data_IF_585373399645
#
_entry.id   IF_585373399645
#
_cell.length_a   1.000
_cell.length_b   1.000
_cell.length_c   1.000
_cell.angle_alpha   90.00
_cell.angle_beta   90.00
_cell.angle_gamma   90.00
#
_symmetry.space_group_name_H-M   'P 1'
#
loop_
_entity.id
_entity.type
_entity.pdbx_description
1 polymer ?
#
# COMPACT_ATOMS: atom_id res chain seq x y z
N UNK A 1 -33.49 -26.97 -4.87
CA UNK A 1 -31.88 -26.96 -4.07
C UNK A 1 -31.71 -26.13 -3.46
N UNK A 2 -32.06 -26.93 -1.99
CA UNK A 2 -31.47 -26.18 -0.70
C UNK A 2 -30.08 -25.85 -0.91
N UNK A 3 -29.76 -24.60 -0.48
CA UNK A 3 -27.84 -24.06 -0.49
C UNK A 3 -27.51 -24.30 0.70
N UNK A 4 -26.65 -25.31 0.93
CA UNK A 4 -25.72 -25.17 1.90
C UNK A 4 -24.86 -23.94 2.36
N UNK A 5 -24.79 -23.33 1.62
CA UNK A 5 -23.99 -21.99 1.57
C UNK A 5 -23.61 -21.00 2.37
N UNK A 6 -23.00 -21.56 3.58
CA UNK A 6 -22.39 -21.01 4.55
C UNK A 6 -20.97 -20.58 4.45
N UNK A 7 -20.49 -19.73 4.58
CA UNK A 7 -19.76 -19.02 4.77
C UNK A 7 -18.91 -18.64 3.18
N UNK A 8 -17.70 -17.52 3.02
CA UNK A 8 -16.83 -17.06 1.90
C UNK A 8 -15.91 -18.02 2.04
N UNK A 9 -15.78 -19.19 1.42
CA UNK A 9 -14.13 -20.05 1.14
C UNK A 9 -13.50 -19.39 -0.13
N UNK A 10 -12.52 -18.40 0.16
CA UNK A 10 -11.42 -17.94 -0.81
C UNK A 10 -10.11 -18.87 -0.83
N UNK A 11 -9.58 -19.25 0.60
CA UNK A 11 -8.18 -20.09 0.17
C UNK A 11 -8.30 -21.44 -0.73
N UNK A 12 -9.23 -22.26 -1.00
CA UNK A 12 -9.07 -23.27 -1.77
C UNK A 12 -9.41 -23.03 -3.00
N UNK A 13 -9.51 -21.96 -3.56
CA UNK A 13 -9.79 -21.68 -5.18
C UNK A 13 -8.57 -20.66 -5.63
N UNK A 14 -8.20 -20.24 -4.40
CA UNK A 14 -6.53 -19.18 -4.36
C UNK A 14 -5.76 -20.55 -4.44
N UNK A 15 -5.57 -21.65 -3.73
CA UNK A 15 -4.99 -22.49 -3.76
C UNK A 15 -4.74 -23.81 -4.57
N UNK A 16 -6.33 -23.34 -5.45
CA UNK A 16 -5.93 -24.19 -6.81
C UNK A 16 -5.07 -23.53 -8.00
N UNK A 17 -5.84 -21.98 -7.75
CA UNK A 17 -4.85 -21.47 -8.77
C UNK A 17 -3.49 -21.71 -8.72
N UNK A 18 -2.58 -21.21 -7.47
CA UNK A 18 -1.31 -21.40 -7.03
C UNK A 18 -0.74 -22.52 -7.44
N UNK A 19 -1.83 -24.15 -7.64
CA UNK A 19 -1.02 -24.99 -7.98
C UNK A 19 -1.28 -25.56 -9.86
N UNK A 20 -2.26 -24.38 -9.67
CA UNK A 20 -2.11 -24.12 -11.60
C UNK A 20 -2.06 -22.69 -12.04
N UNK A 21 -0.50 -22.27 -12.54
CA UNK A 21 0.31 -21.46 -13.04
C UNK A 21 -0.64 -21.13 -14.27
N UNK A 22 -0.28 -19.92 -14.76
CA UNK A 22 -0.79 -19.40 -15.93
C UNK A 22 0.55 -19.86 -16.74
N UNK A 23 -0.35 -19.98 -18.24
CA UNK A 23 0.94 -19.74 -19.25
C UNK A 23 2.00 -19.21 -19.30
N UNK A 24 2.88 -18.94 -19.81
CA UNK A 24 4.09 -18.37 -19.66
C UNK A 24 3.56 -17.26 -20.71
N UNK A 25 3.99 -15.87 -20.30
CA UNK A 25 3.91 -14.52 -21.47
C UNK A 25 1.87 -14.47 -21.01
N UNK A 26 1.41 -15.17 -20.52
CA UNK A 26 -0.02 -15.11 -20.14
C UNK A 26 -0.07 -14.08 -18.22
N UNK A 27 -0.65 -13.31 -18.24
CA UNK A 27 -1.08 -12.76 -17.28
C UNK A 27 -2.70 -13.13 -16.66
N UNK A 28 -3.44 -14.44 -16.08
CA UNK A 28 -4.76 -14.14 -15.81
C UNK A 28 -5.11 -13.33 -14.94
N UNK A 29 -6.40 -13.41 -15.89
CA UNK A 29 -7.25 -12.05 -15.41
C UNK A 29 -8.68 -12.55 -14.64
N UNK A 30 -8.40 -12.24 -13.04
CA UNK A 30 -9.78 -12.77 -12.45
C UNK A 30 -10.58 -11.71 -11.64
N UNK A 31 -11.89 -11.79 -12.24
CA UNK A 31 -12.88 -11.31 -11.54
C UNK A 31 -13.66 -11.67 -10.33
N UNK A 32 -13.52 -11.13 -9.34
CA UNK A 32 -13.81 -11.51 -7.74
C UNK A 32 -15.23 -10.77 -7.23
N UNK A 33 -15.92 -11.11 -6.99
CA UNK A 33 -17.92 -10.22 -6.27
C UNK A 33 -17.52 -11.12 -5.20
N UNK A 34 -18.02 -10.22 -4.27
CA UNK A 34 -18.12 -10.44 -2.91
C UNK A 34 -19.52 -9.33 -2.42
N UNK A 35 -20.14 -9.76 -1.42
CA UNK A 35 -21.26 -8.92 -0.78
C UNK A 35 -20.75 -9.14 0.49
N UNK A 36 -20.14 -10.19 1.23
CA UNK A 36 -20.04 -10.67 2.42
C UNK A 36 -18.33 -10.54 2.80
N UNK A 37 -17.95 -10.64 4.24
CA UNK A 37 -16.99 -10.92 4.84
C UNK A 37 -16.13 -12.18 5.26
N UNK A 38 -14.60 -12.50 5.41
CA UNK A 38 -14.31 -13.57 5.75
C UNK A 38 -13.60 -13.10 6.83
N UNK A 39 -13.43 -13.88 7.68
CA UNK A 39 -12.53 -14.08 9.09
C UNK A 39 -10.79 -14.04 8.72
N UNK A 40 -10.56 -14.49 7.63
CA UNK A 40 -8.81 -14.95 7.43
C UNK A 40 -8.46 -14.50 5.92
N UNK A 41 -8.92 -13.31 6.16
CA UNK A 41 -8.24 -11.89 4.79
C UNK A 41 -7.16 -11.84 5.13
N UNK A 42 -6.20 -12.36 6.06
CA UNK A 42 -4.52 -11.81 5.82
C UNK A 42 -3.83 -13.13 5.47
N UNK A 43 -4.46 -14.20 5.32
CA UNK A 43 -3.96 -15.43 4.51
C UNK A 43 -4.42 -15.31 3.50
N UNK A 44 -5.63 -14.82 2.81
CA UNK A 44 -5.99 -15.13 1.73
C UNK A 44 -5.35 -13.53 0.57
N UNK A 45 -4.90 -12.97 1.10
CA UNK A 45 -4.25 -11.72 0.95
C UNK A 45 -2.66 -12.21 0.66
N UNK A 46 -1.84 -13.38 1.30
CA UNK A 46 -1.07 -14.09 1.10
C UNK A 46 -0.45 -15.05 -0.02
N UNK A 47 -1.55 -15.88 0.05
CA UNK A 47 -2.00 -16.44 -1.33
C UNK A 47 -2.07 -15.57 -2.27
N UNK A 48 -2.79 -14.52 -2.65
CA UNK A 48 -2.71 -13.75 -3.28
C UNK A 48 -1.68 -12.86 -4.32
N UNK A 49 -0.27 -13.08 -2.80
CA UNK A 49 0.81 -12.34 -3.19
C UNK A 49 1.76 -13.74 -3.61
N UNK A 50 1.22 -14.96 -3.25
CA UNK A 50 2.21 -16.02 -3.90
C UNK A 50 2.01 -16.05 -5.38
N UNK A 51 1.09 -15.50 -5.92
CA UNK A 51 0.48 -15.69 -7.83
C UNK A 51 0.40 -14.54 -8.01
N UNK A 52 0.84 -13.53 -8.02
CA UNK A 52 0.69 -12.15 -8.46
C UNK A 52 1.21 -11.92 -9.26
N UNK A 53 2.65 -12.43 -9.73
CA UNK A 53 3.45 -12.13 -10.69
C UNK A 53 2.89 -12.98 -11.91
N UNK A 54 1.67 -13.96 -12.16
CA UNK A 54 1.12 -13.89 -12.89
C UNK A 54 -0.47 -14.36 -12.98
N UNK A 55 -0.91 -13.47 -11.75
CA UNK A 55 -2.31 -13.06 -11.92
C UNK A 55 -2.59 -11.79 -11.04
N UNK A 56 -3.82 -11.02 -11.88
CA UNK A 56 -4.31 -10.45 -11.57
C UNK A 56 -5.77 -10.19 -11.18
N UNK A 57 -6.32 -9.59 -9.94
CA UNK A 57 -7.54 -9.60 -9.50
C UNK A 57 -7.82 -8.53 -9.48
N UNK A 58 -9.22 -8.52 -10.23
CA UNK A 58 -10.88 -7.43 -10.24
C UNK A 58 -11.66 -7.72 -9.13
N UNK A 59 -11.77 -6.54 -8.20
CA UNK A 59 -12.25 -7.06 -7.07
C UNK A 59 -13.38 -6.20 -7.10
N UNK A 60 -14.82 -7.06 -6.48
CA UNK A 60 -16.21 -5.88 -6.56
C UNK A 60 -16.52 -6.20 -5.31
N UNK A 61 -16.76 -5.16 -4.59
CA UNK A 61 -17.82 -5.10 -3.23
C UNK A 61 -18.94 -5.11 -3.54
N UNK A 62 -20.04 -5.32 -3.28
CA UNK A 62 -21.17 -5.63 -3.44
C UNK A 62 -22.13 -5.02 -2.38
N UNK A 63 -22.90 -3.81 -2.22
CA UNK A 63 -23.88 -3.55 -1.33
C UNK A 63 -22.94 -2.77 -0.53
N UNK A 64 -23.89 -3.05 0.86
CA UNK A 64 -23.16 -1.79 1.89
C UNK A 64 -22.64 -2.37 2.69
N UNK A 65 -22.26 -3.88 2.83
CA UNK A 65 -21.44 -4.18 3.55
C UNK A 65 -20.25 -5.45 3.27
N UNK A 66 -19.79 -5.17 2.20
CA UNK A 66 -18.40 -6.05 1.67
C UNK A 66 -17.22 -5.57 2.90
N UNK A 67 -16.68 -6.57 2.59
CA UNK A 67 -15.13 -6.13 3.42
C UNK A 67 -14.14 -5.38 3.00
N UNK A 68 -13.59 -4.34 3.26
CA UNK A 68 -13.25 -3.19 2.48
C UNK A 68 -11.68 -3.61 2.48
N UNK A 69 -11.35 -4.28 3.98
CA UNK A 69 -9.92 -5.12 3.59
C UNK A 69 -9.63 -5.86 2.46
N UNK A 70 -10.30 -7.00 2.49
CA UNK A 70 -10.36 -8.11 1.50
C UNK A 70 -10.46 -7.42 0.06
N UNK A 71 -11.44 -6.12 0.03
CA UNK A 71 -12.13 -6.35 -1.75
C UNK A 71 -10.55 -5.32 -1.82
N UNK A 72 -10.06 -4.22 -0.99
CA UNK A 72 -9.15 -3.40 -1.33
C UNK A 72 -7.84 -3.89 -1.62
N UNK A 73 -7.74 -5.04 -0.81
CA UNK A 73 -6.25 -5.70 -0.65
C UNK A 73 -6.11 -7.07 -1.19
N UNK A 74 -6.98 -7.31 -2.19
CA UNK A 74 -7.20 -8.59 -3.23
C UNK A 74 -6.48 -7.88 -4.56
N UNK A 75 -6.54 -6.33 -4.56
CA UNK A 75 -6.45 -5.85 -6.09
C UNK A 75 -5.09 -5.40 -5.38
N UNK A 76 -4.94 -4.36 -4.78
CA UNK A 76 -3.33 -4.36 -4.67
C UNK A 76 -2.76 -4.99 -4.22
N UNK A 77 -2.53 -6.18 -4.04
CA UNK A 77 -1.73 -7.43 -3.99
C UNK A 77 -1.20 -7.84 -5.01
N UNK A 78 -2.25 -7.94 -6.02
CA UNK A 78 -2.04 -8.32 -7.78
C UNK A 78 -2.68 -7.24 -8.48
N UNK A 79 -1.42 -6.36 -8.37
CA UNK A 79 -1.68 -5.25 -9.07
C UNK A 79 -3.06 -4.80 -10.24
N UNK A 80 -4.51 -5.44 -9.54
CA UNK A 80 -5.70 -5.56 -9.60
C UNK A 80 -6.54 -4.14 -9.63
N UNK A 81 -7.84 -3.98 -10.02
CA UNK A 81 -8.40 -2.98 -9.53
C UNK A 81 -9.59 -3.60 -8.49
N UNK A 82 -10.16 -2.34 -7.69
CA UNK A 82 -11.16 -2.64 -6.97
C UNK A 82 -12.17 -1.62 -6.96
N UNK A 83 -13.44 -2.37 -6.95
CA UNK A 83 -14.69 -1.53 -6.87
C UNK A 83 -15.55 -1.57 -6.31
N UNK A 84 -16.33 -0.65 -5.17
CA UNK A 84 -17.48 -0.95 -4.46
C UNK A 84 -18.84 -0.84 -5.30
N UNK A 85 -19.79 -1.29 -5.55
CA UNK A 85 -21.12 -0.92 -6.20
C UNK A 85 -22.02 -1.32 -5.08
N UNK A 86 -22.75 0.15 -5.00
CA UNK A 86 -23.89 0.32 -4.22
C UNK A 86 -25.19 -0.43 -4.33
N UNK A 87 -25.98 -0.76 -2.96
CA UNK A 87 -27.16 -1.43 -4.03
C UNK A 87 -28.21 -0.60 -4.88
N UNK A 88 -28.61 -1.52 -5.26
CA UNK A 88 -30.15 -1.15 -6.59
C UNK A 88 -29.07 -0.14 -8.01
N UNK A 89 -27.95 -0.14 -7.89
CA UNK A 89 -26.70 0.44 -9.31
C UNK A 89 -26.79 -0.53 -9.89
N UNK A 90 -26.77 -0.24 -11.44
CA UNK A 90 -26.52 -0.89 -12.52
C UNK A 90 -25.06 -1.27 -12.49
N UNK A 91 -24.71 -2.96 -12.55
CA UNK A 91 -23.72 -3.56 -11.96
C UNK A 91 -22.82 -3.46 -13.68
N UNK A 92 -23.56 -3.65 -14.65
CA UNK A 92 -23.11 -3.32 -16.27
C UNK A 92 -21.57 -1.99 -16.10
N UNK A 93 -21.94 -0.93 -15.91
CA UNK A 93 -21.13 0.30 -15.96
C UNK A 93 -19.62 -0.56 -15.13
N UNK A 94 -19.71 -0.86 -13.94
CA UNK A 94 -18.79 -0.78 -13.10
C UNK A 94 -18.03 -2.45 -13.63
N UNK A 95 -18.44 -3.41 -14.39
CA UNK A 95 -17.91 -4.39 -14.88
C UNK A 95 -17.23 -3.70 -15.88
N UNK A 96 -18.12 -2.77 -17.08
CA UNK A 96 -17.04 -2.66 -18.14
C UNK A 96 -15.64 -2.12 -17.85
N UNK A 97 -15.59 -1.01 -16.68
CA UNK A 97 -14.54 -0.61 -16.55
C UNK A 97 -13.63 -1.18 -16.27
N UNK A 98 -13.83 -2.28 -15.53
CA UNK A 98 -12.89 -3.46 -15.08
C UNK A 98 -13.02 -4.23 -15.92
N UNK A 99 -13.49 -4.48 -17.32
CA UNK A 99 -13.17 -4.98 -18.45
C UNK A 99 -11.85 -4.42 -18.79
N UNK A 100 -12.60 -2.91 -19.05
CA UNK A 100 -11.43 -2.23 -20.44
C UNK A 100 -10.53 -2.40 -19.11
N UNK A 101 -9.53 -2.76 -18.19
CA UNK A 101 -8.63 -2.79 -17.76
C UNK A 101 -7.92 -4.06 -17.79
N UNK A 102 -8.30 -5.31 -17.83
CA UNK A 102 -8.33 -6.69 -18.22
C UNK A 102 -7.70 -6.42 -19.30
N UNK A 103 -8.52 -5.97 -20.39
CA UNK A 103 -8.06 -6.09 -21.52
C UNK A 103 -6.77 -5.76 -22.18
N UNK A 104 -6.11 -4.73 -21.10
CA UNK A 104 -4.79 -4.04 -21.66
C UNK A 104 -3.98 -5.12 -21.62
N UNK A 105 -3.02 -4.80 -22.47
CA UNK A 105 -1.77 -5.53 -22.97
C UNK A 105 -0.70 -5.31 -21.60
N UNK A 106 0.24 -6.77 -21.22
CA UNK A 106 0.70 -6.41 -19.75
C UNK A 106 1.96 -7.31 -20.29
N UNK A 107 3.56 -6.74 -19.90
CA UNK A 107 4.76 -7.75 -19.67
C UNK A 107 4.69 -8.01 -18.53
N UNK A 108 4.48 -9.18 -18.62
CA UNK A 108 4.73 -10.36 -17.21
C UNK A 108 6.28 -10.82 -17.29
N UNK A 109 6.54 -11.36 -16.23
CA UNK A 109 7.84 -11.78 -15.39
C UNK A 109 8.87 -10.87 -15.60
N UNK A 110 8.57 -9.65 -15.26
CA UNK A 110 9.80 -8.39 -15.01
C UNK A 110 10.50 -9.01 -14.11
N UNK A 111 11.79 -8.30 -13.92
CA UNK A 111 12.63 -8.26 -12.88
C UNK A 111 13.57 -6.86 -13.01
N UNK A 112 13.62 -6.16 -11.85
CA UNK A 112 14.73 -4.99 -12.06
C UNK A 112 15.95 -5.41 -11.46
N UNK A 113 16.98 -5.44 -11.82
CA UNK A 113 18.42 -5.23 -11.59
C UNK A 113 19.27 -4.22 -11.39
N UNK A 114 19.52 -4.06 -9.76
CA UNK A 114 20.29 -2.76 -9.47
C UNK A 114 21.94 -3.47 -9.59
N UNK A 115 22.74 -2.69 -10.65
CA UNK A 115 24.03 -2.89 -10.72
C UNK A 115 24.25 -1.29 -9.85
N UNK A 116 24.31 -1.57 -8.44
CA UNK A 116 25.10 0.09 -8.16
C UNK A 116 26.43 -0.38 -7.01
N UNK A 117 26.87 -1.99 -7.08
CA UNK A 117 28.10 -1.51 -6.67
C UNK A 117 27.76 -1.86 -4.64
N UNK A 118 26.77 -2.02 -4.74
CA UNK A 118 26.38 -2.47 -3.34
C UNK A 118 25.39 -3.04 -3.64
N UNK A 119 24.69 -3.54 -1.92
CA UNK A 119 23.85 -4.67 -1.46
C UNK A 119 22.45 -3.43 -1.52
N UNK A 120 21.49 -3.81 -2.20
CA UNK A 120 20.13 -2.81 -1.83
C UNK A 120 19.32 -3.63 -1.72
N UNK A 121 18.02 -3.12 -0.74
CA UNK A 121 16.61 -3.57 -0.81
C UNK A 121 15.61 -3.00 -1.60
N UNK A 122 14.98 -3.68 -2.11
CA UNK A 122 13.66 -2.81 -3.14
C UNK A 122 12.66 -2.90 -2.97
N UNK A 123 11.44 -2.11 -2.54
CA UNK A 123 10.10 -2.43 -2.68
C UNK A 123 9.79 -1.93 -3.88
N UNK A 124 8.69 -3.31 -4.60
CA UNK A 124 7.92 -4.36 -4.09
C UNK A 124 9.51 -5.59 -3.71
N UNK A 125 9.44 -6.62 -3.78
CA UNK A 125 10.53 -7.08 -3.90
C UNK A 125 10.18 -8.32 -4.78
N UNK A 126 9.40 -8.58 -4.94
CA UNK A 126 8.82 -9.52 -6.13
C UNK A 126 7.98 -8.29 -7.21
N UNK A 127 8.43 -7.97 -8.54
CA UNK A 127 8.16 -7.16 -9.01
C UNK A 127 6.88 -8.03 -10.12
N UNK A 128 5.29 -6.80 -10.09
CA UNK A 128 4.24 -7.34 -10.73
C UNK A 128 4.38 -7.16 -12.44
N UNK A 129 3.41 -7.79 -12.84
CA UNK A 129 3.24 -7.53 -14.36
C UNK A 129 3.02 -6.17 -14.34
N UNK A 130 3.33 -5.22 -15.48
CA UNK A 130 2.91 -3.64 -16.37
C UNK A 130 2.01 -4.01 -17.21
N UNK A 131 1.23 -3.17 -17.15
CA UNK A 131 0.02 -2.68 -18.01
C UNK A 131 0.08 -1.69 -18.58
N UNK A 132 -0.32 -1.95 -20.02
CA UNK A 132 -0.47 -0.77 -20.45
C UNK A 132 -1.17 0.70 -20.35
N UNK A 133 -0.35 1.94 -20.06
CA UNK A 133 -1.20 2.81 -19.31
C UNK A 133 -0.64 3.19 -17.90
N UNK A 134 -0.08 1.70 -16.92
CA UNK A 134 0.38 1.73 -16.07
C UNK A 134 1.68 1.94 -15.56
N UNK A 135 1.85 2.64 -14.27
CA UNK A 135 3.63 3.32 -13.86
C UNK A 135 3.59 1.75 -12.96
N UNK A 136 4.90 1.47 -12.96
CA UNK A 136 5.40 0.43 -11.89
C UNK A 136 6.76 1.47 -11.41
N UNK A 137 6.26 1.48 -9.88
CA UNK A 137 7.03 2.44 -9.20
C UNK A 137 8.26 1.42 -7.90
N UNK A 138 9.18 1.49 -8.29
CA UNK A 138 10.36 0.64 -7.49
C UNK A 138 11.01 1.74 -6.67
N UNK A 139 11.20 1.35 -5.37
CA UNK A 139 12.11 2.07 -4.44
C UNK A 139 13.06 0.94 -4.30
N UNK A 140 13.84 1.54 -3.90
CA UNK A 140 15.88 1.33 -3.21
C UNK A 140 15.78 2.09 -2.04
N UNK A 141 16.43 0.99 -0.84
CA UNK A 141 16.95 2.05 0.15
C UNK A 141 19.01 1.09 -0.15
N UNK A 142 19.66 2.12 0.07
CA UNK A 142 21.13 1.88 0.11
C UNK A 142 21.87 2.29 0.97
N UNK A 143 22.59 1.72 1.97
CA UNK A 143 23.31 1.66 3.51
C UNK A 143 24.27 2.78 3.92
N UNK A 144 25.09 2.52 2.02
CA UNK A 144 25.90 3.95 2.29
C UNK A 144 25.73 5.07 1.46
N UNK A 145 26.61 6.55 2.13
CA UNK A 145 26.81 7.06 1.00
C UNK A 145 27.40 6.87 -0.05
N UNK A 146 26.39 6.68 -1.28
CA UNK A 146 27.27 5.85 -2.77
C UNK A 146 28.05 7.57 -3.28
N UNK A 147 29.31 7.79 -2.81
CA UNK A 147 29.88 9.19 -2.54
C UNK A 147 30.65 9.04 -4.08
N UNK A 148 30.37 8.13 -5.12
CA UNK A 148 30.42 8.25 -6.29
C UNK A 148 29.97 6.88 -6.98
N UNK A 149 28.82 6.69 -7.49
CA UNK A 149 28.13 5.48 -8.63
C UNK A 149 29.60 5.89 -9.61
N UNK A 150 30.15 4.86 -9.48
CA UNK A 150 31.10 4.84 -11.05
C UNK A 150 30.04 4.77 -12.30
N UNK A 151 30.69 5.98 -13.02
CA UNK A 151 30.33 5.44 -14.37
C UNK A 151 29.62 4.34 -15.02
N UNK A 152 29.95 2.97 -14.10
CA UNK A 152 28.95 1.78 -14.66
C UNK A 152 28.08 1.29 -13.24
N UNK A 153 27.21 2.61 -12.53
CA UNK A 153 26.14 1.61 -12.23
C UNK A 153 25.18 1.89 -13.07
N UNK A 154 24.52 0.85 -13.10
CA UNK A 154 23.11 0.67 -14.20
C UNK A 154 21.79 0.51 -13.44
N UNK A 155 20.64 0.68 -13.59
CA UNK A 155 19.49 -0.16 -13.27
C UNK A 155 18.52 -0.49 -14.67
N UNK A 156 18.92 -2.22 -14.84
CA UNK A 156 18.25 -2.47 -15.71
C UNK A 156 16.57 -3.28 -15.53
N UNK A 157 15.89 -3.11 -16.44
CA UNK A 157 14.94 -3.72 -16.50
C UNK A 157 14.95 -5.04 -17.70
N UNK A 158 14.26 -6.18 -17.04
CA UNK A 158 14.72 -7.43 -17.34
C UNK A 158 13.38 -7.81 -17.63
N UNK A 159 13.11 -8.74 -19.10
CA UNK A 159 11.64 -9.99 -19.30
C UNK A 159 12.45 -10.75 -19.20
N UNK A 160 12.04 -12.24 -18.50
CA UNK A 160 12.92 -13.45 -18.60
C UNK A 160 14.44 -13.55 -18.11
N UNK A 161 15.02 -13.39 -19.60
CA UNK A 161 16.31 -13.30 -19.67
C UNK A 161 16.96 -12.59 -20.59
N UNK A 162 15.76 -11.35 -21.17
CA UNK A 162 16.04 -10.60 -21.99
C UNK A 162 16.08 -8.92 -21.13
N UNK A 163 17.20 -8.52 -21.79
CA UNK A 163 16.98 -6.80 -21.60
C UNK A 163 16.34 -6.31 -22.08
N UNK A 164 15.25 -5.52 -21.26
CA UNK A 164 14.39 -4.55 -22.29
C UNK A 164 14.85 -3.10 -22.29
N UNK A 165 15.29 -2.71 -21.18
CA UNK A 165 15.72 -1.06 -21.01
C UNK A 165 17.02 -0.82 -20.34
N UNK A 166 18.07 -0.55 -19.78
CA UNK A 166 18.70 0.14 -19.15
C UNK A 166 18.96 1.55 -18.59
N UNK A 167 18.84 2.09 -17.56
CA UNK A 167 19.09 3.47 -17.25
C UNK A 167 20.62 3.79 -16.61
N UNK A 168 21.63 4.58 -17.02
CA UNK A 168 22.99 4.40 -16.08
C UNK A 168 22.33 5.34 -15.58
N UNK A 169 23.59 5.29 -14.43
CA UNK A 169 22.95 6.19 -12.98
C UNK A 169 24.41 6.68 -12.84
N UNK A 170 24.92 7.66 -13.63
CA UNK A 170 25.56 8.44 -12.88
C UNK A 170 26.13 9.56 -11.93
N UNK A 171 24.73 10.03 -11.54
CA UNK A 171 24.47 10.92 -10.41
C UNK A 171 23.30 10.61 -9.64
N UNK A 172 22.72 10.39 -8.67
CA UNK A 172 21.65 10.43 -7.86
C UNK A 172 21.31 12.48 -8.04
N UNK A 173 20.49 13.16 -7.83
CA UNK A 173 20.49 14.30 -8.21
C UNK A 173 19.75 14.63 -6.50
N UNK A 174 20.28 15.15 -5.73
CA UNK A 174 19.92 16.01 -4.75
C UNK A 174 19.25 16.56 -4.46
N UNK A 175 17.37 15.78 -4.04
CA UNK A 175 16.33 16.44 -4.41
C UNK A 175 15.98 17.45 -3.11
N UNK A 176 15.76 18.21 -3.13
CA UNK A 176 15.73 18.94 -1.65
C UNK A 176 13.91 19.02 -1.46
N UNK A 177 13.32 17.85 -0.96
CA UNK A 177 12.07 17.06 -0.40
C UNK A 177 11.92 16.78 0.55
N UNK A 178 12.66 17.78 1.67
CA UNK A 178 12.82 16.85 3.46
C UNK A 178 12.71 15.59 3.34
N UNK A 179 13.21 14.59 2.49
CA UNK A 179 13.46 13.40 3.09
C UNK A 179 12.28 12.67 2.17
N UNK A 180 11.16 13.00 1.74
CA UNK A 180 10.19 12.63 1.59
C UNK A 180 9.78 11.50 0.57
N UNK A 181 10.89 11.13 -0.27
CA UNK A 181 11.26 10.06 -1.36
C UNK A 181 11.57 9.13 -0.65
N UNK A 182 12.56 9.16 0.54
CA UNK A 182 13.35 8.32 1.42
C UNK A 182 11.99 7.80 2.28
N UNK A 183 11.76 8.45 2.75
CA UNK A 183 10.17 8.22 3.59
C UNK A 183 9.15 6.98 2.73
N UNK A 184 8.68 7.64 1.40
CA UNK A 184 8.10 6.51 0.82
C UNK A 184 8.66 5.03 0.44
N UNK A 185 10.48 5.44 0.09
CA UNK A 185 10.86 4.00 0.05
C UNK A 185 11.05 3.32 0.94
N UNK A 186 11.17 3.66 2.69
CA UNK A 186 11.04 3.15 3.73
C UNK A 186 9.32 2.87 4.33
N UNK A 187 8.65 3.40 3.73
CA UNK A 187 7.28 2.80 3.37
C UNK A 187 7.36 1.76 2.97
N UNK A 188 7.17 1.65 1.89
CA UNK A 188 7.47 0.46 0.49
C UNK A 188 8.23 -0.43 1.30
N UNK A 189 9.16 -0.39 1.82
CA UNK A 189 9.88 -1.87 2.18
C UNK A 189 9.36 -2.11 3.71
N UNK A 190 8.73 -1.21 4.75
CA UNK A 190 7.90 -1.54 5.45
C UNK A 190 7.19 -2.99 5.92
N UNK A 191 5.86 -2.20 4.68
CA UNK A 191 4.82 -2.91 3.76
C UNK A 191 4.86 -4.78 3.75
N UNK A 192 6.49 -4.74 2.87
CA UNK A 192 7.30 -5.72 1.84
C UNK A 192 7.43 -6.45 3.01
N UNK A 193 8.70 -6.08 4.32
CA UNK A 193 9.17 -7.13 5.36
C UNK A 193 7.21 -7.45 6.36
N UNK A 194 6.34 -6.77 6.16
CA UNK A 194 5.43 -7.29 7.15
C UNK A 194 4.36 -8.27 6.56
N UNK A 195 4.88 -8.30 4.93
CA UNK A 195 4.27 -9.63 4.70
C UNK A 195 5.01 -10.66 3.54
N UNK A 196 6.58 -10.60 3.92
CA UNK A 196 7.11 -11.52 3.94
C UNK A 196 6.81 -12.88 4.96
N UNK A 197 6.71 -12.19 5.97
CA UNK A 197 7.08 -12.65 7.32
C UNK A 197 5.60 -13.81 7.05
N UNK A 198 4.90 -14.21 6.52
CA UNK A 198 3.47 -14.75 6.48
C UNK A 198 3.27 -16.08 5.53
N UNK A 199 4.61 -16.16 4.66
CA UNK A 199 4.78 -16.65 3.30
C UNK A 199 5.38 -18.17 3.70
N UNK A 200 6.07 -18.07 4.85
CA UNK A 200 7.03 -19.45 5.44
C UNK A 200 5.89 -19.82 6.57
N UNK A 201 5.10 -19.44 7.03
CA UNK A 201 4.01 -20.31 7.90
C UNK A 201 2.87 -21.08 7.48
N UNK A 202 2.86 -21.24 5.85
CA UNK A 202 2.21 -21.65 5.42
C UNK A 202 2.54 -23.15 4.55
N UNK A 203 3.75 -23.32 4.31
CA UNK A 203 4.44 -24.18 3.53
C UNK A 203 4.32 -25.61 4.34
N UNK A 204 4.14 -25.64 6.00
CA UNK A 204 4.17 -26.56 6.27
C UNK A 204 2.88 -27.33 6.81
N UNK A 205 1.89 -26.98 5.68
CA UNK A 205 0.73 -27.43 5.35
C UNK A 205 0.60 -29.02 6.10
N UNK A 206 0.91 -29.67 6.78
CA UNK A 206 0.45 -30.97 7.67
C UNK A 206 -0.51 -30.62 8.90
N UNK A 207 -1.61 -31.15 8.72
CA UNK A 207 -2.90 -30.91 9.90
C UNK A 207 -1.68 -31.19 11.11
N UNK A 208 -1.75 -30.14 11.92
CA UNK A 208 -1.60 -30.39 13.63
C UNK A 208 -3.09 -30.64 14.56
N UNK A 209 -3.08 -31.93 14.03
CA UNK A 209 -3.15 -32.77 15.08
C UNK A 209 -2.01 -32.52 16.47
N UNK A 210 -2.92 -31.62 17.60
CA UNK A 210 -2.19 -31.81 18.78
C UNK A 210 -1.34 -33.33 18.98
N UNK A 211 0.19 -33.55 19.07
CA UNK A 211 0.36 -34.56 19.59
C UNK A 211 2.09 -33.69 19.53
N UNK A 212 2.72 -33.65 20.91
CA UNK A 212 3.56 -33.42 21.62
C UNK A 212 5.20 -34.03 21.05
N UNK A 213 6.51 -33.76 21.24
CA UNK A 213 7.98 -34.27 20.84
C UNK A 213 8.36 -34.10 19.60
N UNK A 214 9.01 -33.51 19.37
CA UNK A 214 10.31 -33.37 19.53
C UNK A 214 10.97 -32.57 18.29
N UNK A 215 12.30 -31.81 18.58
CA UNK A 215 13.32 -31.35 18.16
C UNK A 215 13.09 -29.26 17.24
N UNK A 216 13.93 -28.65 17.39
CA UNK A 216 14.22 -27.03 17.85
C UNK A 216 13.63 -25.94 17.10
N UNK A 217 13.10 -25.08 17.81
CA UNK A 217 11.82 -24.05 16.68
C UNK A 217 13.08 -22.58 17.06
N UNK A 218 14.32 -23.12 17.45
CA UNK A 218 15.27 -21.47 17.20
C UNK A 218 15.16 -21.05 16.19
N UNK A 219 15.51 -21.20 14.88
CA UNK A 219 15.90 -20.66 13.87
C UNK A 219 14.98 -19.50 13.01
N UNK A 220 13.50 -20.18 13.12
CA UNK A 220 12.50 -19.34 12.86
C UNK A 220 12.33 -18.13 13.82
N UNK A 221 12.82 -18.01 15.20
CA UNK A 221 11.98 -17.02 15.79
C UNK A 221 13.37 -15.97 15.43
N UNK A 222 14.38 -16.68 15.26
CA UNK A 222 15.97 -14.98 14.56
C UNK A 222 15.40 -14.96 13.77
N UNK A 223 14.94 -15.31 12.60
CA UNK A 223 14.90 -14.53 11.23
C UNK A 223 13.53 -13.48 11.85
N UNK A 224 12.66 -14.29 12.65
CA UNK A 224 11.50 -13.17 12.83
C UNK A 224 12.02 -12.10 13.16
N UNK A 225 12.78 -12.16 14.36
CA UNK A 225 13.39 -11.00 15.15
C UNK A 225 14.47 -10.39 14.96
N UNK A 226 15.17 -10.91 13.91
CA UNK A 226 15.62 -9.81 12.87
C UNK A 226 14.85 -9.71 11.82
N UNK A 227 14.08 -9.49 11.42
CA UNK A 227 12.75 -8.64 10.43
C UNK A 227 12.23 -7.61 10.83
N UNK A 228 11.78 -7.97 12.57
CA UNK A 228 11.27 -6.98 13.49
C UNK A 228 11.92 -5.79 13.54
N UNK A 229 13.29 -6.11 13.79
CA UNK A 229 14.60 -5.34 14.36
C UNK A 229 14.82 -4.03 13.41
N UNK A 230 14.97 -5.36 12.06
CA UNK A 230 14.87 -3.88 10.77
C UNK A 230 13.96 -3.18 10.29
N UNK A 231 12.59 -3.90 10.71
CA UNK A 231 11.17 -2.62 10.79
C UNK A 231 11.18 -1.89 11.78
N UNK A 232 11.99 -1.72 12.61
CA UNK A 232 12.06 -1.10 13.52
C UNK A 232 13.18 0.53 13.54
N UNK A 233 13.95 -0.34 12.87
CA UNK A 233 15.29 0.67 12.27
C UNK A 233 14.90 1.98 11.44
N UNK A 234 13.94 1.09 10.66
CA UNK A 234 14.17 1.55 9.23
C UNK A 234 12.62 2.81 9.65
N UNK A 235 11.81 2.73 10.73
CA UNK A 235 11.02 3.17 11.35
C UNK A 235 11.17 4.60 11.83
N UNK A 236 12.53 3.89 12.75
CA UNK A 236 13.26 5.22 13.33
C UNK A 236 13.91 5.89 12.86
N UNK A 237 14.84 5.72 11.68
CA UNK A 237 15.45 6.02 11.04
C UNK A 237 14.68 7.28 9.93
N UNK A 238 13.77 7.01 9.26
CA UNK A 238 13.12 7.37 8.59
C UNK A 238 11.98 8.35 9.53
N UNK A 239 11.27 8.29 10.36
CA UNK A 239 10.27 8.54 10.93
C UNK A 239 8.99 8.26 10.77
N UNK A 240 8.62 6.95 10.51
CA UNK A 240 7.45 6.62 10.01
C UNK A 240 7.12 5.39 10.75
N UNK A 241 5.37 5.68 11.25
CA UNK A 241 4.88 4.71 12.04
C UNK A 241 4.87 3.52 11.31
N UNK A 242 4.87 2.27 12.11
CA UNK A 242 4.95 0.77 11.71
C UNK A 242 4.42 -0.05 12.69
N UNK A 243 3.73 -1.11 12.77
CA UNK A 243 3.22 -1.89 13.80
C UNK A 243 4.20 -1.91 15.13
N UNK A 244 5.15 -1.90 14.81
CA UNK A 244 5.86 -2.03 16.10
C UNK A 244 7.05 -0.60 17.07
N UNK A 245 6.15 0.47 16.36
CA UNK A 245 6.07 1.72 16.76
C UNK A 245 4.93 2.56 16.68
N UNK A 246 5.40 3.78 17.27
CA UNK A 246 4.23 4.83 18.09
C UNK A 246 4.95 6.19 18.34
N UNK A 247 4.06 7.23 17.87
CA UNK A 247 4.39 8.39 17.85
C UNK A 247 3.76 8.89 19.26
N UNK A 248 4.50 9.28 20.63
CA UNK A 248 4.37 9.32 22.11
C UNK A 248 4.36 11.24 21.65
N UNK A 249 3.53 11.61 21.78
CA UNK A 249 3.23 13.15 22.53
C UNK A 249 3.32 13.55 23.88
N UNK A 250 4.66 13.67 24.11
CA UNK A 250 5.10 14.20 26.22
C UNK A 250 4.91 15.71 26.02
N UNK A 251 3.27 15.76 26.97
CA UNK A 251 3.47 17.04 27.47
C UNK A 251 4.21 17.48 28.60
N UNK A 252 4.90 18.29 28.65
CA UNK A 252 5.90 18.94 29.67
C UNK A 252 5.06 20.23 30.01
N UNK A 253 4.53 19.84 31.08
CA UNK A 253 3.63 21.17 31.69
C UNK A 253 5.27 21.83 32.77
N UNK A 254 5.07 23.41 32.74
CA UNK A 254 5.95 23.78 33.69
C UNK A 254 5.08 24.54 34.74
N UNK A 255 3.42 24.19 34.86
CA UNK A 255 2.71 25.28 35.80
C UNK A 255 2.33 24.00 36.44
N UNK A 256 2.47 23.76 37.67
CA UNK A 256 1.50 22.46 38.40
C UNK A 256 0.23 23.17 38.92
N UNK A 257 -0.40 24.31 38.20
CA UNK A 257 -2.04 24.47 38.31
C UNK A 257 -2.96 23.70 37.87
N UNK A 258 -4.07 23.14 38.99
CA UNK A 258 -4.77 22.28 38.64
C UNK A 258 -6.20 23.38 38.37
N UNK A 259 -6.09 24.07 36.92
CA UNK A 259 -7.12 24.73 36.33
C UNK A 259 -8.42 23.86 36.13
N UNK A 260 -9.45 25.00 35.58
CA UNK A 260 -10.94 24.02 35.85
C UNK A 260 -10.81 23.44 33.78
N UNK A 261 -11.48 22.15 33.78
CA UNK A 261 -11.61 21.53 33.15
C UNK A 261 -12.69 22.13 32.10
N UNK A 262 -12.47 22.33 30.62
CA UNK A 262 -13.19 23.04 29.95
C UNK A 262 -13.71 22.59 28.58
N UNK A 263 -15.19 22.10 28.23
CA UNK A 263 -15.18 21.16 26.72
C UNK A 263 -14.57 22.38 25.74
N UNK A 264 -14.04 21.13 24.92
CA UNK A 264 -13.80 21.60 23.54
C UNK A 264 -13.97 21.03 22.26
N UNK A 265 -14.28 22.33 21.53
CA UNK A 265 -14.10 20.80 20.21
C UNK A 265 -13.37 20.43 19.12
N UNK A 266 -12.82 19.20 18.68
CA UNK A 266 -12.06 18.31 18.25
C UNK A 266 -12.25 18.10 17.44
N UNK A 267 -11.99 19.13 15.58
CA UNK A 267 -12.19 18.48 14.56
C UNK A 267 -11.76 16.92 14.32
N UNK A 268 -12.93 16.29 13.47
CA UNK A 268 -12.26 14.72 13.53
C UNK A 268 -12.00 14.65 12.14
N UNK A 269 -10.96 14.08 11.87
CA UNK A 269 -10.70 13.67 9.90
C UNK A 269 -11.64 12.86 9.67
N UNK A 270 -11.82 12.81 8.34
CA UNK A 270 -12.84 12.05 7.94
C UNK A 270 -11.92 11.62 6.83
N UNK A 271 -11.71 10.45 6.25
CA UNK A 271 -10.54 9.81 4.59
C UNK A 271 -11.63 10.03 3.34
N UNK A 272 -11.05 10.96 2.67
CA UNK A 272 -11.22 11.15 1.68
C UNK A 272 -11.87 9.54 0.55
N UNK A 273 -12.12 8.45 1.36
CA UNK A 273 -12.37 7.28 0.30
C UNK A 273 -14.00 7.13 1.48
N UNK A 274 -14.00 7.98 2.29
CA UNK A 274 -14.81 7.39 3.16
C UNK A 274 -16.03 8.85 2.98
N UNK A 275 -16.03 10.04 1.73
CA UNK A 275 -16.98 10.62 1.33
C UNK A 275 -18.08 10.38 0.84
N UNK A 276 -18.71 8.95 0.90
CA UNK A 276 -19.51 8.22 -0.13
C UNK A 276 -20.74 8.54 1.70
N UNK A 277 -19.67 8.47 2.89
CA UNK A 277 -20.92 8.85 4.23
C UNK A 277 -21.54 10.67 4.26
N UNK A 278 -20.96 11.08 3.80
CA UNK A 278 -21.00 12.65 3.41
C UNK A 278 -22.54 12.92 3.00
N UNK A 279 -23.31 12.13 2.47
CA UNK A 279 -24.74 12.32 1.45
C UNK A 279 -25.86 12.56 2.90
N UNK A 280 -25.67 13.26 3.36
CA UNK A 280 -26.85 14.20 3.97
C UNK A 280 -26.13 15.73 3.03
N UNK A 281 -27.18 16.43 2.81
CA UNK A 281 -26.89 17.50 2.07
C UNK A 281 -26.45 19.14 2.77
N UNK A 282 -25.31 18.95 3.00
CA UNK A 282 -24.94 20.89 3.26
C UNK A 282 -23.68 20.54 2.14
N UNK A 283 -23.64 21.89 1.27
CA UNK A 283 -22.28 21.95 0.59
C UNK A 283 -21.43 23.06 1.98
N UNK A 284 -20.68 22.65 2.54
CA UNK A 284 -19.51 23.17 2.98
C UNK A 284 -18.53 21.64 3.72
N UNK A 285 -17.22 22.23 3.83
CA UNK A 285 -16.31 21.05 4.34
C UNK A 285 -17.05 20.63 6.00
N UNK A 286 -17.42 19.85 6.17
CA UNK A 286 -18.56 19.65 8.14
C UNK A 286 -17.23 18.64 8.19
N UNK A 287 -16.71 19.56 9.62
CA UNK A 287 -16.21 18.58 10.69
C UNK A 287 -17.16 18.32 11.03
N UNK A 288 -17.33 16.67 11.40
CA UNK A 288 -18.15 15.98 12.41
C UNK A 288 -17.21 16.95 13.93
N UNK A 289 -18.35 17.13 14.78
CA UNK A 289 -17.60 18.07 15.93
C UNK A 289 -18.19 16.82 17.25
N UNK A 290 -16.99 16.11 18.42
CA UNK A 290 -17.34 15.80 19.34
C UNK A 290 -17.32 16.91 20.67
N UNK A 291 -17.82 16.74 20.98
CA UNK A 291 -17.66 17.28 22.73
C UNK A 291 -16.78 16.54 23.66
N UNK A 292 -15.34 16.98 23.79
CA UNK A 292 -14.60 16.89 24.68
C UNK A 292 -14.08 17.58 25.61
N UNK A 293 -13.86 16.97 27.32
CA UNK A 293 -13.90 17.56 27.95
C UNK A 293 -12.18 18.19 28.02
N UNK A 294 -11.61 19.49 28.03
CA UNK A 294 -10.16 19.84 27.93
C UNK A 294 -9.90 21.09 28.33
N UNK A 295 -9.39 21.34 29.27
CA UNK A 295 -8.65 22.50 29.94
C UNK A 295 -8.52 23.60 29.35
N UNK A 296 -8.76 24.94 29.53
CA UNK A 296 -8.93 26.17 28.89
C UNK A 296 -7.45 26.57 29.38
N UNK A 297 -6.70 27.01 28.64
CA UNK A 297 -5.46 27.83 28.43
C UNK A 297 -6.10 29.38 28.02
N UNK A 298 -5.75 30.19 29.65
CA UNK A 298 -6.29 31.61 29.13
C UNK A 298 -4.74 31.71 29.63
N UNK A 299 -4.33 32.12 28.30
CA UNK A 299 -3.00 33.16 27.57
C UNK A 299 -2.93 33.30 26.05
N UNK A 300 -2.93 34.71 25.88
CA UNK A 300 -2.78 34.82 24.41
C UNK A 300 -1.27 34.18 23.37
N UNK A 301 -1.89 33.64 22.45
CA UNK A 301 -1.02 33.33 21.44
C UNK A 301 -1.45 34.16 19.84
N UNK A 302 -0.93 35.37 20.12
CA UNK A 302 -1.21 35.63 18.81
C UNK A 302 -0.20 35.00 17.93
N UNK A 303 -1.27 34.52 17.03
CA UNK A 303 -0.33 34.29 15.78
C UNK A 303 -0.29 35.08 14.83
N UNK A 304 0.78 35.32 14.63
CA UNK A 304 1.70 36.00 13.48
C UNK A 304 0.92 35.76 12.06
N UNK A 305 -0.07 35.80 11.97
CA UNK A 305 -0.25 35.45 10.25
C UNK A 305 0.79 36.11 9.36
N UNK A 306 2.04 35.36 9.35
CA UNK A 306 2.72 35.35 8.31
C UNK A 306 2.21 35.02 6.83
N UNK A 307 0.91 35.54 6.27
CA UNK A 307 0.51 35.60 4.82
C UNK A 307 2.13 35.53 4.05
N UNK A 308 2.31 34.34 3.67
CA UNK A 308 3.04 33.92 2.65
C UNK A 308 2.32 34.20 1.42
N UNK A 309 1.89 35.20 0.43
CA UNK A 309 1.08 35.17 -0.76
C UNK A 309 1.89 34.48 -1.41
N UNK A 310 1.49 33.20 -1.60
CA UNK A 310 1.57 32.26 -2.71
C UNK A 310 1.09 33.41 -4.37
N UNK A 311 2.13 33.77 -5.02
CA UNK A 311 1.61 34.67 -5.93
C UNK A 311 1.13 33.05 -6.78
N UNK A 312 -0.03 33.34 -7.66
CA UNK A 312 -0.04 32.03 -8.68
C UNK A 312 0.33 32.24 -9.65
N UNK A 313 0.50 31.64 -10.51
CA UNK A 313 1.37 32.00 -11.39
C UNK A 313 0.27 32.35 -12.07
N UNK A 314 0.41 33.59 -12.72
CA UNK A 314 -0.23 33.50 -14.41
C UNK A 314 -0.66 32.86 -15.12
N UNK A 315 -1.84 32.96 -15.99
CA UNK A 315 -2.04 32.02 -16.77
C UNK A 315 -1.39 32.44 -17.96
N UNK A 316 -0.84 31.70 -18.52
CA UNK A 316 0.33 32.06 -20.03
C UNK A 316 -1.15 31.58 -20.74
N UNK A 317 -1.84 32.53 -21.56
CA UNK A 317 -2.46 32.54 -22.71
C UNK A 317 -1.55 31.94 -23.64
N UNK A 318 -2.31 31.13 -24.32
CA UNK A 318 -1.68 30.98 -26.13
C UNK A 318 -3.04 30.61 -26.57
N UNK A 319 -2.74 32.00 -27.24
CA UNK A 319 -3.22 32.63 -28.66
C UNK A 319 -2.30 32.31 -29.55
N UNK A 320 -2.68 32.27 -30.92
CA UNK A 320 -2.62 32.35 -32.24
C UNK A 320 -0.15 32.11 -32.43
N UNK A 321 0.11 30.94 -33.23
CA UNK A 321 -0.05 31.66 -34.80
C UNK A 321 0.70 29.91 -35.28
N UNK A 322 -0.49 29.33 -36.08
CA UNK A 322 -0.18 28.39 -37.40
C UNK A 322 -0.92 28.70 -38.88
N UNK A 323 -0.51 29.79 -39.39
CA UNK A 323 -0.91 30.05 -40.37
C UNK A 323 0.16 29.35 -41.80
N UNK A 324 -0.35 28.56 -42.61
CA UNK A 324 0.48 27.59 -43.74
C UNK A 324 0.56 26.28 -43.34
#
# INVERSE_FOLDING_TARGET
>A
MQSDMGGTKLVEPLQWLQRHPSEQGRARQIFLLTDGEISNVIEVLHLCRSISTSTRIFSFGLGDSPSRSLVKGLARTTNGHFIFIPPKSSVDVYVGEQLKKALQSCIANIQVKWNLGTSVLNAPMKTLPVYANHRLIVYTLTDEQTSTFDHNSSVELHMNQHRLAAAIVDRVPNVNNAGTIARLAAKALIIELQHAKILEKNVDGTLQTRSEHLAPSTTINDEKEMTIKRIIELSLKHQILSPYTAFVGVEKRTDTSNAEMVPREVPIQITADDQHLQTGHYNNVCFARRKIAARAKTDGFMLEEHESQLHLPQKISLNDTLQR
#
